data_IF_261678829513
#
_entry.id   IF_261678829513
#
_cell.length_a   1.000
_cell.length_b   1.000
_cell.length_c   1.000
_cell.angle_alpha   90.00
_cell.angle_beta   90.00
_cell.angle_gamma   90.00
#
_symmetry.space_group_name_H-M   'P 1'
#
loop_
_entity.id
_entity.type
_entity.pdbx_description
1 polymer ?
#
# COMPACT_ATOMS: atom_id res chain seq x y z
N UNK A 1 23.58 21.28 -18.83
CA UNK A 1 23.28 21.55 -17.43
C UNK A 1 23.79 20.18 -16.65
N UNK A 2 24.41 20.62 -15.63
CA UNK A 2 25.26 19.16 -14.70
C UNK A 2 24.41 18.49 -13.73
N UNK A 3 24.15 17.25 -13.81
CA UNK A 3 23.78 16.41 -13.11
C UNK A 3 23.09 17.22 -11.55
N UNK A 4 24.13 17.29 -10.78
CA UNK A 4 24.09 18.04 -9.65
C UNK A 4 23.32 18.87 -9.32
N UNK A 5 22.83 20.37 -10.73
CA UNK A 5 21.77 20.89 -10.80
C UNK A 5 20.63 20.62 -11.05
N UNK A 6 19.99 19.57 -11.39
CA UNK A 6 18.58 19.08 -11.74
C UNK A 6 17.99 18.50 -9.94
N UNK A 7 18.83 17.75 -9.72
CA UNK A 7 18.51 17.57 -7.83
C UNK A 7 18.21 18.44 -7.06
N UNK A 8 18.81 19.98 -7.12
CA UNK A 8 18.62 20.89 -6.43
C UNK A 8 16.97 21.39 -6.50
N UNK A 9 16.69 21.43 -8.11
CA UNK A 9 15.07 21.61 -8.11
C UNK A 9 14.24 20.55 -8.26
N UNK A 10 14.58 19.72 -7.47
CA UNK A 10 13.40 18.40 -7.41
C UNK A 10 13.45 18.79 -6.14
N UNK A 11 11.89 19.23 -5.38
CA UNK A 11 11.38 19.02 -4.27
C UNK A 11 10.66 17.77 -3.38
N UNK A 12 11.22 16.77 -4.23
CA UNK A 12 10.29 15.36 -3.85
C UNK A 12 9.17 14.93 -4.56
N UNK A 13 8.60 14.23 -4.41
CA UNK A 13 7.36 13.41 -5.02
C UNK A 13 5.96 14.17 -4.89
N UNK A 14 5.47 14.43 -5.56
CA UNK A 14 4.03 15.32 -5.28
C UNK A 14 2.92 14.03 -5.44
N UNK A 15 2.78 13.53 -6.01
CA UNK A 15 1.30 12.16 -6.82
C UNK A 15 1.93 10.68 -6.94
N UNK A 16 1.33 9.50 -6.76
CA UNK A 16 1.49 8.73 -8.02
C UNK A 16 0.01 8.64 -8.47
N UNK A 17 0.30 7.78 -9.86
CA UNK A 17 -1.10 7.68 -10.37
C UNK A 17 -1.09 6.23 -10.71
N UNK A 18 -2.43 5.74 -11.22
CA UNK A 18 -2.70 4.40 -11.01
C UNK A 18 -4.62 4.44 -11.69
N UNK A 19 -4.85 3.05 -11.87
CA UNK A 19 -6.06 3.13 -12.76
C UNK A 19 -6.95 1.90 -11.67
N UNK A 20 -8.10 2.38 -11.66
CA UNK A 20 -8.91 1.33 -10.88
C UNK A 20 -10.31 1.36 -11.34
N UNK A 21 -10.80 0.07 -10.92
CA UNK A 21 -12.19 0.29 -11.93
C UNK A 21 -13.32 0.77 -11.44
N UNK A 22 -13.53 1.33 -10.42
CA UNK A 22 -14.58 2.02 -9.16
C UNK A 22 -14.19 2.96 -8.65
N UNK A 23 -14.31 4.29 -9.53
CA UNK A 23 -13.97 5.23 -8.57
C UNK A 23 -14.58 5.95 -7.34
N UNK A 24 -15.98 5.21 -7.07
CA UNK A 24 -16.44 5.57 -5.86
C UNK A 24 -16.00 4.42 -4.70
N UNK A 25 -16.00 3.30 -5.32
CA UNK A 25 -15.59 2.17 -4.31
C UNK A 25 -13.96 2.68 -3.73
N UNK A 26 -13.47 3.55 -4.53
CA UNK A 26 -12.17 3.29 -4.26
C UNK A 26 -12.18 4.36 -3.64
N UNK A 27 -12.82 5.82 -3.90
CA UNK A 27 -12.59 6.60 -2.53
C UNK A 27 -13.29 6.75 -1.38
N UNK A 28 -14.21 5.95 -1.55
CA UNK A 28 -14.91 5.08 0.18
C UNK A 28 -13.71 4.58 0.71
N UNK A 29 -13.32 3.51 -0.04
CA UNK A 29 -11.68 2.79 0.49
C UNK A 29 -11.13 3.42 1.69
N UNK A 30 -10.15 4.66 0.63
CA UNK A 30 -8.97 5.44 0.93
C UNK A 30 -9.00 6.42 1.79
N UNK A 31 -10.60 6.93 1.84
CA UNK A 31 -11.16 7.71 2.50
C UNK A 31 -11.36 7.04 4.19
N UNK A 32 -12.10 5.37 4.08
CA UNK A 32 -12.46 5.49 5.16
C UNK A 32 -10.93 4.50 6.31
N UNK A 33 -10.19 3.79 5.25
CA UNK A 33 -8.79 3.19 5.46
C UNK A 33 -7.73 4.05 6.07
N UNK A 34 -7.55 5.19 4.97
CA UNK A 34 -6.26 6.03 5.08
C UNK A 34 -6.77 7.46 5.42
N UNK A 35 -7.84 7.73 5.55
CA UNK A 35 -8.31 9.17 5.84
C UNK A 35 -7.74 9.98 4.59
N UNK A 36 -8.05 9.48 3.71
CA UNK A 36 -7.79 10.35 2.19
C UNK A 36 -8.86 11.06 2.24
N UNK A 37 -8.46 12.32 1.69
CA UNK A 37 -9.43 13.38 1.42
C UNK A 37 -9.35 13.85 0.05
N UNK A 38 -11.07 13.86 -0.71
CA UNK A 38 -10.89 13.63 -2.00
C UNK A 38 -10.85 15.58 -2.24
N UNK A 39 -10.00 16.01 -3.00
CA UNK A 39 -9.53 16.95 -3.52
C UNK A 39 -10.51 17.51 -4.85
N UNK A 40 -10.64 16.96 -6.04
CA UNK A 40 -11.05 17.14 -7.21
C UNK A 40 -11.49 15.82 -8.07
N UNK A 41 -12.22 15.62 -8.50
CA UNK A 41 -13.10 14.73 -9.19
C UNK A 41 -13.79 15.38 -10.58
N UNK A 42 -13.65 14.43 -11.97
CA UNK A 42 -13.91 14.80 -13.23
C UNK A 42 -14.40 13.31 -13.99
N UNK A 43 -15.89 13.37 -13.85
CA UNK A 43 -16.19 11.95 -14.77
C UNK A 43 -17.08 12.09 -15.99
N UNK A 44 -16.85 13.52 -16.30
CA UNK A 44 -17.15 13.76 -18.04
C UNK A 44 -15.80 13.92 -19.02
N UNK A 45 -15.13 13.37 -18.20
CA UNK A 45 -13.64 13.09 -18.82
C UNK A 45 -13.71 11.78 -19.96
N UNK A 46 -13.22 11.66 -20.56
CA UNK A 46 -12.86 10.04 -21.76
C UNK A 46 -12.48 9.58 -20.48
N UNK A 47 -11.35 9.92 -19.78
CA UNK A 47 -10.67 9.14 -18.49
C UNK A 47 -11.37 9.53 -17.41
N UNK A 48 -12.53 9.30 -17.04
CA UNK A 48 -12.79 9.72 -15.48
C UNK A 48 -11.45 9.48 -14.72
N UNK A 49 -11.34 10.51 -13.99
CA UNK A 49 -10.79 10.87 -12.60
C UNK A 49 -10.59 11.21 -11.57
N UNK A 50 -9.66 10.99 -10.44
CA UNK A 50 -9.93 11.83 -9.17
C UNK A 50 -8.93 12.26 -8.65
N UNK A 51 -8.44 12.92 -7.64
CA UNK A 51 -7.42 13.53 -6.73
C UNK A 51 -7.84 13.57 -5.38
N UNK A 52 -7.36 12.63 -4.45
CA UNK A 52 -7.18 12.45 -3.49
C UNK A 52 -5.58 12.70 -2.78
N UNK A 53 -6.11 13.04 -1.64
CA UNK A 53 -4.42 13.44 -0.85
C UNK A 53 -4.70 12.51 0.64
N UNK A 54 -3.61 11.85 0.98
CA UNK A 54 -3.36 11.46 2.46
C UNK A 54 -1.77 12.45 3.22
N UNK A 55 -2.60 13.20 3.72
CA UNK A 55 -1.37 13.86 4.22
C UNK A 55 -0.75 15.03 2.98
N UNK A 56 0.28 15.13 2.62
CA UNK A 56 0.45 15.92 1.67
C UNK A 56 0.93 15.34 0.35
N UNK A 57 0.98 13.93 0.06
CA UNK A 57 0.79 13.38 -0.65
C UNK A 57 -0.12 12.82 -1.77
N UNK A 58 -0.24 12.79 -2.94
CA UNK A 58 -1.12 13.13 -3.81
C UNK A 58 -1.73 11.76 -4.38
N UNK A 59 -2.94 11.10 -4.90
CA UNK A 59 -3.39 9.93 -5.55
C UNK A 59 -4.19 10.71 -6.61
N UNK A 60 -3.81 10.40 -8.19
CA UNK A 60 -4.45 10.49 -9.33
C UNK A 60 -4.89 8.89 -9.29
N UNK A 61 -6.08 8.95 -9.42
CA UNK A 61 -6.64 7.93 -9.19
C UNK A 61 -7.51 7.87 -10.34
N UNK A 62 -7.44 7.27 -11.85
CA UNK A 62 -8.17 7.05 -13.20
C UNK A 62 -8.68 5.82 -13.26
N UNK A 63 -10.29 5.76 -13.46
CA UNK A 63 -11.09 4.98 -14.11
C UNK A 63 -10.44 4.24 -15.38
N UNK A 64 -10.36 2.85 -15.04
CA UNK A 64 -9.52 1.70 -16.02
C UNK A 64 -10.12 2.09 -17.32
N UNK A 65 -9.16 2.43 -18.09
CA UNK A 65 -10.07 2.74 -20.19
C UNK A 65 -10.65 1.19 -20.32
N UNK A 66 -11.73 1.25 -21.25
CA UNK A 66 -12.21 -0.05 -21.41
C UNK A 66 -11.64 -0.55 -22.64
N UNK A 67 -10.74 0.47 -23.35
CA UNK A 67 -9.49 0.23 -24.62
C UNK A 67 -7.97 -0.53 -24.02
N UNK A 68 -7.59 -0.51 -22.78
CA UNK A 68 -6.69 -0.72 -21.77
C UNK A 68 -6.90 -2.14 -21.44
N UNK A 69 -6.11 -2.91 -22.29
CA UNK A 69 -6.07 -4.28 -21.13
C UNK A 69 -5.60 -4.43 -19.54
N UNK A 70 -6.50 -5.00 -19.04
CA UNK A 70 -6.38 -5.35 -17.42
C UNK A 70 -5.24 -6.28 -17.67
N UNK A 71 -4.33 -6.00 -16.31
CA UNK A 71 -3.17 -6.91 -16.06
C UNK A 71 -3.44 -7.00 -14.34
N UNK A 72 -2.81 -8.30 -14.12
CA UNK A 72 -2.95 -8.49 -12.70
C UNK A 72 -1.64 -7.58 -12.17
N UNK A 73 -1.75 -6.65 -10.82
CA UNK A 73 -1.01 -5.81 -10.31
C UNK A 73 -0.56 -6.56 -9.29
N UNK A 74 1.24 -6.39 -10.29
CA UNK A 74 2.22 -7.06 -9.28
C UNK A 74 2.23 -6.62 -7.70
N UNK A 75 2.46 -7.16 -6.86
CA UNK A 75 2.90 -6.70 -5.63
C UNK A 75 4.13 -5.94 -5.29
N UNK A 76 4.92 -6.36 -6.00
CA UNK A 76 6.31 -4.82 -6.16
C UNK A 76 5.29 -3.48 -6.48
N UNK A 77 4.44 -3.65 -6.47
CA UNK A 77 3.80 -1.86 -7.20
C UNK A 77 3.27 -2.06 -5.32
N UNK A 78 3.49 -1.04 -4.93
CA UNK A 78 3.17 -0.81 -3.61
C UNK A 78 3.01 0.72 -3.37
N UNK A 79 2.31 1.25 -2.04
CA UNK A 79 2.35 2.83 -1.51
C UNK A 79 3.00 1.95 -0.06
N UNK A 80 3.87 2.95 0.27
CA UNK A 80 3.80 2.86 1.96
C UNK A 80 3.67 4.32 2.95
N UNK A 81 3.10 3.93 3.87
CA UNK A 81 2.37 5.05 4.44
C UNK A 81 2.68 5.09 5.86
N UNK A 82 3.87 6.14 6.09
CA UNK A 82 4.38 5.98 7.74
C UNK A 82 3.27 6.39 8.44
N UNK A 83 3.48 5.60 9.86
CA UNK A 83 2.52 5.99 11.00
C UNK A 83 3.92 6.58 12.15
N UNK A 84 3.13 6.82 13.51
CA UNK A 84 4.20 7.08 14.27
C UNK A 84 3.91 5.75 14.96
N UNK A 85 5.21 5.06 15.56
CA UNK A 85 5.18 3.69 16.35
C UNK A 85 4.55 3.32 17.28
N UNK A 86 4.09 4.53 17.58
CA UNK A 86 3.11 4.58 19.34
C UNK A 86 1.71 4.22 18.68
N UNK A 87 1.20 4.47 17.15
CA UNK A 87 -0.32 3.93 16.90
C UNK A 87 -0.07 3.21 16.06
N UNK A 88 1.11 2.75 15.80
CA UNK A 88 0.99 1.80 14.38
C UNK A 88 0.22 0.32 14.82
N UNK A 89 0.46 -0.29 16.07
CA UNK A 89 -0.44 -0.96 16.22
C UNK A 89 -2.02 -1.18 16.94
N UNK A 90 -2.23 0.18 16.87
CA UNK A 90 -3.69 0.64 17.49
C UNK A 90 -4.08 0.84 15.64
N UNK A 91 -3.67 1.89 14.59
CA UNK A 91 -3.74 1.37 13.86
C UNK A 91 -4.16 0.49 12.37
N UNK A 92 -3.12 -0.71 13.24
CA UNK A 92 -3.17 -2.14 11.98
C UNK A 92 -4.34 -2.71 12.79
N UNK A 93 -4.71 -2.72 13.94
CA UNK A 93 -6.28 -2.65 14.70
C UNK A 93 -7.58 -2.07 13.50
N UNK A 94 -7.56 -1.20 14.09
CA UNK A 94 -8.40 -0.28 13.03
C UNK A 94 -8.56 -0.78 12.36
N UNK A 95 -7.86 -0.79 11.20
CA UNK A 95 -7.60 -1.49 9.83
C UNK A 95 -8.32 -2.81 9.54
N UNK A 96 -8.06 -3.67 10.34
CA UNK A 96 -8.66 -5.04 10.55
C UNK A 96 -10.00 -4.82 11.49
N UNK A 97 -10.24 -3.86 11.85
CA UNK A 97 -11.94 -3.85 12.68
C UNK A 97 -12.57 -3.50 11.11
N UNK A 98 -12.35 -2.73 10.05
CA UNK A 98 -13.16 -2.67 8.89
C UNK A 98 -13.12 -4.25 8.19
N UNK A 99 -12.67 -5.67 8.22
CA UNK A 99 -12.62 -6.34 7.69
C UNK A 99 -11.75 -6.59 6.79
N UNK A 100 -10.95 -5.85 7.11
CA UNK A 100 -9.31 -5.97 5.87
C UNK A 100 -8.77 -6.97 6.81
N UNK A 101 -8.19 -7.51 5.71
CA UNK A 101 -7.32 -9.25 6.14
C UNK A 101 -5.80 -7.79 6.03
N UNK A 102 -4.89 -8.12 6.74
CA UNK A 102 -3.54 -7.49 7.23
C UNK A 102 -2.76 -8.57 7.45
N UNK A 103 -1.38 -8.89 6.86
CA UNK A 103 -0.28 -9.50 6.54
C UNK A 103 0.50 -8.52 7.64
N UNK A 104 1.12 -8.97 8.38
CA UNK A 104 2.55 -8.87 9.72
C UNK A 104 1.92 -8.88 10.50
N UNK A 105 2.67 -8.35 11.95
CA UNK A 105 3.89 -7.41 11.21
C UNK A 105 5.08 -7.82 11.02
N UNK A 106 5.96 -7.73 9.76
CA UNK A 106 6.90 -8.20 9.64
C UNK A 106 8.05 -7.05 9.70
N UNK A 107 9.49 -7.63 10.37
CA UNK A 107 10.85 -6.81 10.75
C UNK A 107 11.25 -6.79 9.00
N UNK A 108 11.02 -6.16 8.68
CA UNK A 108 11.78 -5.66 7.05
C UNK A 108 13.04 -5.47 7.35
N UNK A 109 13.51 -4.59 8.11
CA UNK A 109 14.76 -3.94 8.36
C UNK A 109 14.83 -4.07 10.03
N UNK A 110 15.04 -4.32 10.80
CA UNK A 110 14.83 -5.00 11.89
C UNK A 110 15.92 -4.07 12.51
N UNK A 111 17.14 -4.09 12.00
CA UNK A 111 18.28 -3.27 12.60
C UNK A 111 18.39 -2.40 12.62
N UNK A 112 17.92 -1.58 11.90
CA UNK A 112 17.35 -0.06 11.94
C UNK A 112 15.51 0.12 12.34
N UNK A 113 15.02 -0.95 12.97
CA UNK A 113 14.13 -0.59 13.99
C UNK A 113 12.94 -0.13 12.90
N UNK A 114 12.48 -1.20 11.54
CA UNK A 114 11.79 -0.59 10.66
C UNK A 114 10.72 -2.34 10.32
N UNK A 115 9.27 -1.49 10.96
CA UNK A 115 8.09 -2.87 10.72
C UNK A 115 7.03 -2.72 9.81
N UNK A 116 6.73 -3.66 9.17
CA UNK A 116 5.93 -3.62 8.48
C UNK A 116 4.69 -4.54 8.34
N UNK A 117 3.52 -3.72 7.59
CA UNK A 117 2.29 -4.43 8.02
C UNK A 117 1.88 -3.96 6.56
N UNK A 118 1.00 -5.27 5.52
CA UNK A 118 0.61 -4.91 4.10
C UNK A 118 -0.95 -5.87 4.43
N UNK A 119 -1.77 -4.92 3.57
CA UNK A 119 -2.95 -5.38 3.08
C UNK A 119 -3.69 -5.04 1.25
N UNK A 120 -4.90 -5.27 1.02
CA UNK A 120 -4.80 -5.36 -0.46
C UNK A 120 -6.09 -3.84 -0.59
N UNK A 121 -6.11 -3.33 -1.50
CA UNK A 121 -6.98 -2.15 -2.03
C UNK A 121 -8.12 -2.91 -2.53
N UNK A 122 -8.94 -2.48 -2.96
CA UNK A 122 -10.28 -2.73 -3.79
C UNK A 122 -10.15 -3.64 -5.05
N UNK A 123 -8.84 -2.59 -5.81
CA UNK A 123 -8.03 -2.76 -6.93
C UNK A 123 -7.04 -4.41 -6.96
N UNK A 124 -6.67 -4.67 -5.58
CA UNK A 124 -5.40 -5.48 -5.67
C UNK A 124 -3.89 -4.60 -5.50
N UNK A 125 -4.04 -3.38 -5.32
CA UNK A 125 -3.24 -2.44 -5.01
C UNK A 125 -2.34 -3.03 -3.76
N UNK A 126 -1.34 -3.28 -3.55
CA UNK A 126 -0.65 -3.67 -2.35
C UNK A 126 -0.79 -2.06 -1.48
N UNK A 127 -1.10 -2.27 -0.32
CA UNK A 127 -0.63 -1.22 0.72
C UNK A 127 0.14 -1.29 1.57
N UNK A 128 1.09 -0.65 2.08
CA UNK A 128 2.33 -1.04 3.29
C UNK A 128 1.68 0.27 4.09
N UNK A 129 1.71 -0.22 5.44
CA UNK A 129 1.79 0.52 6.84
C UNK A 129 3.43 0.13 7.38
N UNK A 130 4.10 1.44 7.24
CA UNK A 130 5.66 1.39 7.76
C UNK A 130 5.77 2.06 9.36
N UNK A 131 6.14 1.67 10.21
CA UNK A 131 6.55 2.21 11.46
C UNK A 131 8.16 2.13 11.83
N UNK A 132 8.70 3.18 12.19
CA UNK A 132 10.17 2.97 12.54
C UNK A 132 10.46 2.97 14.17
N UNK A 133 10.51 1.99 15.13
CA UNK A 133 11.31 2.02 15.87
C UNK A 133 11.99 2.66 16.92
N UNK A 134 11.98 3.23 18.00
CA UNK A 134 13.54 4.04 18.62
C UNK A 134 14.64 2.76 18.58
N UNK A 135 14.36 1.50 19.13
CA UNK A 135 15.41 0.56 19.25
C UNK A 135 14.95 -0.70 17.89
N UNK A 136 16.05 -1.43 17.64
CA UNK A 136 15.92 -2.65 17.11
C UNK A 136 14.57 -3.71 18.22
N UNK A 137 15.68 -3.93 19.40
CA UNK A 137 14.67 -4.22 20.69
C UNK A 137 13.30 -4.12 20.87
N UNK A 138 12.78 -2.77 20.62
CA UNK A 138 11.24 -2.35 20.38
C UNK A 138 10.37 -3.23 19.30
N UNK A 139 11.51 -2.92 18.29
CA UNK A 139 11.03 -3.60 17.15
C UNK A 139 10.98 -4.99 16.94
N UNK A 140 11.83 -5.71 17.83
CA UNK A 140 11.68 -7.29 17.70
C UNK A 140 10.02 -7.47 18.79
N UNK A 141 9.97 -6.60 19.54
CA UNK A 141 9.03 -6.75 20.38
C UNK A 141 7.59 -6.69 19.75
N UNK A 142 7.35 -5.82 18.91
CA UNK A 142 6.18 -5.36 18.32
C UNK A 142 6.10 -6.40 17.46
N UNK A 143 6.81 -7.35 16.94
CA UNK A 143 6.71 -8.47 15.81
C UNK A 143 6.74 -9.50 16.86
N UNK A 144 7.02 -10.05 17.94
CA UNK A 144 6.50 -11.06 18.92
C UNK A 144 5.43 -10.94 19.31
N UNK A 145 4.62 -9.45 19.70
CA UNK A 145 3.22 -9.27 19.99
C UNK A 145 2.28 -9.52 18.89
N UNK A 146 2.51 -9.75 17.66
CA UNK A 146 1.66 -9.58 16.46
C UNK A 146 1.47 -11.31 15.97
N UNK A 147 2.80 -11.75 16.58
CA UNK A 147 2.40 -12.91 16.21
C UNK A 147 1.23 -14.08 16.95
N UNK A 148 0.96 -13.56 18.00
CA UNK A 148 0.08 -14.12 18.15
C UNK A 148 -1.79 -13.97 17.66
N UNK A 149 -1.66 -13.36 16.68
CA UNK A 149 -2.95 -12.92 16.27
C UNK A 149 -2.43 -13.13 14.48
N UNK A 150 -1.71 -13.37 14.62
CA UNK A 150 -1.08 -13.41 13.03
C UNK A 150 -2.38 -14.35 12.10
N UNK A 151 -2.80 -14.03 10.94
CA UNK A 151 -3.34 -14.82 10.08
C UNK A 151 -2.06 -15.93 9.17
N UNK A 152 -2.63 -16.35 8.43
CA UNK A 152 -1.56 -17.12 7.38
C UNK A 152 -0.81 -15.79 6.73
N UNK A 153 -0.08 -16.24 6.13
CA UNK A 153 0.79 -15.84 5.13
C UNK A 153 -0.28 -15.40 3.85
N UNK A 154 -0.87 -14.33 3.66
CA UNK A 154 -1.19 -13.57 2.21
C UNK A 154 -0.28 -13.59 1.14
N UNK A 155 1.22 -13.63 1.09
CA UNK A 155 2.22 -13.58 0.30
C UNK A 155 2.24 -12.27 -0.10
N UNK A 156 1.55 -11.21 0.74
CA UNK A 156 2.24 -9.50 0.31
C UNK A 156 3.43 -9.46 0.82
N UNK A 157 4.42 -9.82 1.77
CA UNK A 157 5.62 -9.94 2.02
C UNK A 157 6.33 -10.82 0.75
N UNK A 158 7.27 -9.90 -0.08
CA UNK A 158 8.20 -10.62 -0.68
C UNK A 158 7.71 -11.80 -1.78
N UNK A 159 6.31 -11.63 -1.83
CA UNK A 159 5.46 -12.76 -2.92
C UNK A 159 5.14 -12.48 -4.18
N UNK A 160 5.86 -12.75 -4.79
CA UNK A 160 5.54 -12.17 -6.54
C UNK A 160 4.28 -13.32 -6.47
N UNK A 161 3.56 -12.88 -7.16
CA UNK A 161 1.83 -13.35 -7.42
C UNK A 161 2.03 -14.43 -8.55
N UNK A 162 2.84 -14.10 -9.57
CA UNK A 162 3.70 -14.79 -10.76
C UNK A 162 4.15 -15.83 -10.19
N UNK A 163 4.88 -15.70 -9.66
CA UNK A 163 5.77 -17.27 -9.11
C UNK A 163 4.98 -18.27 -8.05
N UNK A 164 3.87 -17.49 -7.39
CA UNK A 164 2.75 -18.74 -7.42
C UNK A 164 2.02 -19.69 -7.89
N UNK A 165 1.51 -18.83 -8.99
CA UNK A 165 0.67 -19.41 -10.28
C UNK A 165 1.37 -20.53 -11.00
N UNK A 166 3.31 -20.34 -11.17
CA UNK A 166 3.92 -20.93 -11.79
C UNK A 166 4.32 -22.06 -10.62
N UNK A 167 3.98 -21.94 -9.50
CA UNK A 167 4.43 -23.28 -9.08
C UNK A 167 3.45 -24.52 -8.69
N UNK A 168 2.32 -23.40 -8.56
CA UNK A 168 0.93 -24.40 -8.45
C UNK A 168 0.15 -25.13 -9.54
N UNK A 169 0.90 -24.69 -10.98
CA UNK A 169 0.64 -25.30 -12.17
C UNK A 169 1.70 -26.29 -12.87
N UNK A 170 2.70 -26.82 -11.88
CA UNK A 170 3.65 -27.32 -11.93
C UNK A 170 3.98 -28.52 -11.36
N UNK A 171 3.03 -29.19 -10.50
CA UNK A 171 2.11 -30.31 -10.10
C UNK A 171 1.98 -31.44 -10.62
N UNK A 172 1.21 -31.27 -12.06
CA UNK A 172 0.96 -32.73 -12.45
C UNK A 172 1.62 -32.28 -13.91
N UNK A 173 2.81 -32.92 -14.49
CA UNK A 173 3.05 -33.42 -15.99
C UNK A 173 3.99 -34.84 -15.60
#
# INVERSE_FOLDING_TARGET
MDQQSLSKNINGISHSGFYVEDLDRTAEFYTRVLGARLAWRNDNSVNPLMKMYIGDFGLSIIKWPPDVPKFEIPHAIHWAYRVDYKTAEETVEYIKSLGIEVEGPVGHRREIGIINWFFLDPDNYRVEVEATFPTAEEAAAAVERGKAGRRPDLGLYGGDPVRRTLKAGGADA
#
